data_IF_561907425425
#
_entry.id   IF_561907425425
#
_cell.length_a   1.000
_cell.length_b   1.000
_cell.length_c   1.000
_cell.angle_alpha   90.00
_cell.angle_beta   90.00
_cell.angle_gamma   90.00
#
_symmetry.space_group_name_H-M   'P 1'
#
loop_
_entity.id
_entity.type
_entity.pdbx_description
1 polymer ?
#
# COMPACT_ATOMS: atom_id res chain seq x y z
N UNK A 1 -12.95 -58.86 15.98
CA UNK A 1 -11.96 -58.50 15.44
C UNK A 1 -12.25 -57.30 14.45
N UNK A 2 -13.18 -56.83 14.20
CA UNK A 2 -13.83 -55.13 13.34
C UNK A 2 -13.27 -54.28 14.33
N UNK A 3 -13.78 -54.07 15.93
CA UNK A 3 -13.64 -53.09 17.16
C UNK A 3 -11.53 -53.32 16.92
N UNK A 4 -10.80 -53.89 16.55
CA UNK A 4 -9.61 -53.82 16.47
C UNK A 4 -9.18 -53.37 15.66
N UNK A 5 -9.31 -53.42 14.57
CA UNK A 5 -9.17 -52.59 13.02
C UNK A 5 -9.50 -51.36 13.11
N UNK A 6 -10.37 -51.05 13.80
CA UNK A 6 -11.08 -49.64 14.01
C UNK A 6 -10.29 -48.77 14.93
N UNK A 7 -10.02 -49.47 16.10
CA UNK A 7 -9.22 -48.41 17.02
C UNK A 7 -7.53 -48.51 16.19
N UNK A 8 -6.81 -50.07 16.01
CA UNK A 8 -5.74 -49.43 15.01
C UNK A 8 -6.05 -48.26 13.95
N UNK A 9 -6.69 -48.45 13.04
CA UNK A 9 -7.05 -47.28 11.99
C UNK A 9 -6.78 -45.88 12.96
N UNK A 10 -7.74 -45.75 14.12
CA UNK A 10 -7.90 -44.30 14.57
C UNK A 10 -6.42 -44.32 15.43
N UNK A 11 -5.59 -45.10 15.91
CA UNK A 11 -4.36 -44.51 16.20
C UNK A 11 -3.50 -44.06 15.58
N UNK A 12 -3.32 -44.90 14.14
CA UNK A 12 -2.14 -44.28 13.10
C UNK A 12 -2.73 -43.30 12.31
N UNK A 13 -3.98 -43.17 12.31
CA UNK A 13 -4.15 -41.54 12.01
C UNK A 13 -4.06 -40.90 12.75
N UNK A 14 -4.34 -40.79 13.97
CA UNK A 14 -3.44 -40.06 15.13
C UNK A 14 -2.16 -39.62 15.32
N UNK A 15 -1.31 -40.61 15.11
CA UNK A 15 0.13 -40.63 14.50
C UNK A 15 0.41 -40.05 13.20
N UNK A 16 -0.14 -40.32 12.70
CA UNK A 16 0.36 -39.36 11.43
C UNK A 16 -0.24 -37.96 11.25
N UNK A 17 -1.09 -37.16 12.06
CA UNK A 17 -1.42 -36.47 12.54
C UNK A 17 -0.79 -35.43 13.02
N UNK A 18 0.43 -36.09 14.15
CA UNK A 18 0.40 -35.63 15.06
C UNK A 18 1.87 -35.11 14.48
N UNK A 19 3.14 -36.33 13.82
CA UNK A 19 3.86 -36.01 12.95
C UNK A 19 3.82 -35.19 12.16
N UNK A 20 2.79 -34.91 11.29
CA UNK A 20 2.57 -33.83 10.19
C UNK A 20 2.69 -32.93 10.78
N UNK A 21 1.87 -32.40 11.93
CA UNK A 21 1.98 -31.09 12.80
C UNK A 21 3.42 -30.95 13.72
N UNK A 22 4.18 -32.02 14.30
CA UNK A 22 5.56 -31.83 14.25
C UNK A 22 6.33 -30.74 13.53
N UNK A 23 6.20 -31.86 11.87
CA UNK A 23 7.23 -31.28 10.94
C UNK A 23 7.04 -30.07 10.40
N UNK A 24 5.64 -29.57 10.54
CA UNK A 24 4.89 -28.33 9.63
C UNK A 24 5.90 -27.12 10.84
N UNK A 25 5.48 -27.46 12.29
CA UNK A 25 6.34 -26.48 13.18
C UNK A 25 7.94 -26.19 13.25
N UNK A 26 8.33 -27.26 12.75
CA UNK A 26 9.60 -27.53 12.72
C UNK A 26 10.34 -26.57 11.25
N UNK A 27 9.68 -26.89 10.95
CA UNK A 27 9.87 -26.26 9.04
C UNK A 27 9.40 -24.52 9.40
N UNK A 28 8.60 -24.19 10.04
CA UNK A 28 8.18 -22.96 10.36
C UNK A 28 9.58 -22.45 11.45
N UNK A 29 9.72 -22.94 12.32
CA UNK A 29 10.89 -22.44 12.95
C UNK A 29 11.98 -22.08 12.43
N UNK A 30 12.09 -23.08 11.48
CA UNK A 30 13.52 -22.69 10.36
C UNK A 30 13.03 -21.62 9.71
N UNK A 31 11.85 -21.17 9.45
CA UNK A 31 12.12 -20.12 8.48
C UNK A 31 12.22 -18.87 9.18
N UNK A 32 11.91 -18.95 10.25
CA UNK A 32 12.02 -17.69 11.17
C UNK A 32 13.28 -17.52 11.70
N UNK A 33 13.54 -18.91 11.99
CA UNK A 33 15.69 -18.48 12.25
C UNK A 33 16.18 -18.19 10.95
N UNK A 34 16.24 -18.02 9.88
CA UNK A 34 16.71 -18.12 8.84
C UNK A 34 16.50 -16.84 8.17
N UNK A 35 14.50 -15.96 8.33
CA UNK A 35 14.64 -14.93 7.95
C UNK A 35 15.67 -14.13 9.25
N UNK A 36 15.20 -14.06 10.20
CA UNK A 36 15.83 -13.40 11.60
C UNK A 36 17.51 -13.46 11.20
N UNK A 37 18.34 -14.89 11.37
CA UNK A 37 19.83 -14.44 10.92
C UNK A 37 20.60 -14.37 9.91
N UNK A 38 19.74 -14.59 8.87
CA UNK A 38 20.27 -14.38 7.68
C UNK A 38 19.54 -13.33 6.59
N UNK A 39 18.29 -12.90 6.93
CA UNK A 39 17.89 -12.24 6.24
C UNK A 39 18.38 -10.86 5.24
N UNK A 40 17.66 -10.73 4.15
CA UNK A 40 18.29 -10.08 3.33
C UNK A 40 17.68 -8.69 3.16
N UNK A 41 15.97 -8.42 3.81
CA UNK A 41 15.27 -7.80 3.86
C UNK A 41 15.44 -6.28 3.54
N UNK A 42 16.28 -6.01 4.99
CA UNK A 42 16.86 -4.94 5.41
C UNK A 42 17.68 -4.01 4.47
N UNK A 43 19.04 -4.83 4.32
CA UNK A 43 19.96 -4.60 3.31
C UNK A 43 19.09 -4.06 1.79
N UNK A 44 18.41 -5.00 1.20
CA UNK A 44 17.46 -4.88 0.00
C UNK A 44 17.07 -2.96 0.05
N UNK A 45 16.29 -3.17 1.42
CA UNK A 45 15.36 -2.40 1.93
C UNK A 45 16.35 -0.62 1.38
N UNK A 46 17.14 -0.91 2.51
CA UNK A 46 18.51 0.18 2.72
C UNK A 46 18.95 0.62 1.30
N UNK A 47 19.17 -0.34 0.39
CA UNK A 47 19.66 0.37 -1.18
C UNK A 47 18.16 0.62 -2.12
N UNK A 48 17.21 0.46 -1.93
CA UNK A 48 15.92 0.70 -2.37
C UNK A 48 15.20 2.45 -2.04
N UNK A 49 15.59 2.79 -0.19
CA UNK A 49 14.96 3.70 0.19
C UNK A 49 16.21 4.81 -0.20
N UNK A 50 17.46 4.52 0.31
CA UNK A 50 18.81 5.62 0.45
C UNK A 50 18.99 5.60 -1.20
N UNK A 51 19.46 4.75 -1.83
CA UNK A 51 19.90 4.88 -3.46
C UNK A 51 19.01 5.18 -4.40
N UNK A 52 18.16 4.79 -4.19
CA UNK A 52 16.80 5.32 -5.10
C UNK A 52 16.30 6.13 -5.07
N UNK A 53 15.30 6.08 -3.51
CA UNK A 53 13.93 6.69 -2.98
C UNK A 53 12.83 6.95 -3.64
N UNK A 54 12.12 8.07 -3.34
CA UNK A 54 11.10 8.07 -3.72
C UNK A 54 10.57 7.93 -5.42
N UNK A 55 9.84 7.01 -6.04
CA UNK A 55 9.99 6.02 -7.19
C UNK A 55 8.50 6.13 -7.49
N UNK A 56 7.40 7.12 -7.92
CA UNK A 56 6.32 6.89 -8.69
C UNK A 56 6.40 6.43 -9.95
N UNK A 57 5.47 6.02 -10.30
CA UNK A 57 5.29 4.70 -11.61
C UNK A 57 5.32 6.34 -12.64
N UNK A 58 5.68 6.05 -13.88
CA UNK A 58 6.55 6.77 -14.84
C UNK A 58 7.75 7.86 -14.29
N UNK A 59 8.33 7.48 -13.16
CA UNK A 59 9.97 8.81 -12.95
C UNK A 59 11.02 7.51 -13.59
N UNK A 60 11.74 8.12 -13.45
CA UNK A 60 13.59 8.09 -13.54
C UNK A 60 13.71 6.89 -12.28
N UNK A 61 13.56 7.24 -11.45
CA UNK A 61 13.84 6.18 -10.25
C UNK A 61 12.79 4.92 -10.08
N UNK A 62 11.75 4.78 -10.97
CA UNK A 62 10.46 3.96 -10.61
C UNK A 62 11.57 2.68 -11.67
N UNK A 63 12.14 3.38 -12.92
CA UNK A 63 12.82 2.61 -13.68
C UNK A 63 14.01 1.89 -13.41
N UNK A 64 14.51 2.69 -12.15
CA UNK A 64 15.87 2.34 -11.47
C UNK A 64 15.71 1.40 -10.55
N UNK A 65 14.37 1.13 -10.19
CA UNK A 65 13.65 0.37 -8.95
C UNK A 65 13.03 -1.05 -9.84
N UNK A 66 12.96 -1.23 -10.89
CA UNK A 66 12.25 -2.11 -11.56
C UNK A 66 14.11 -3.10 -12.84
N UNK A 67 14.85 -2.38 -12.79
CA UNK A 67 16.30 -2.70 -13.15
C UNK A 67 16.33 -3.65 -11.34
N UNK A 68 16.22 -2.51 -10.53
CA UNK A 68 17.27 -3.26 -9.70
C UNK A 68 16.54 -4.92 -9.05
N UNK A 69 15.06 -4.56 -8.95
CA UNK A 69 14.12 -5.51 -8.49
C UNK A 69 14.37 -6.81 -9.55
N UNK A 70 14.37 -6.30 -10.58
CA UNK A 70 15.27 -7.83 -11.39
C UNK A 70 16.46 -7.96 -11.49
N UNK A 71 17.30 -7.61 -11.01
CA UNK A 71 18.94 -7.87 -10.60
C UNK A 71 18.98 -8.55 -9.54
N UNK A 72 18.46 -8.12 -8.48
CA UNK A 72 18.23 -8.98 -7.47
C UNK A 72 17.78 -10.27 -7.13
N UNK A 73 16.38 -10.17 -8.02
CA UNK A 73 15.70 -11.66 -8.28
C UNK A 73 16.65 -12.33 -9.15
N UNK A 74 17.31 -12.27 -10.24
CA UNK A 74 18.28 -13.27 -10.89
C UNK A 74 19.39 -13.28 -10.30
N UNK A 75 19.94 -12.77 -9.18
CA UNK A 75 21.23 -13.08 -8.12
C UNK A 75 20.47 -14.23 -7.16
N UNK A 76 19.06 -14.41 -7.34
CA UNK A 76 18.71 -15.45 -6.30
C UNK A 76 18.60 -17.13 -7.35
N UNK A 77 19.01 -16.94 -8.15
CA UNK A 77 19.40 -18.18 -9.34
C UNK A 77 17.83 -19.35 -8.99
N UNK A 78 16.84 -18.18 -9.39
CA UNK A 78 15.11 -18.95 -9.46
C UNK A 78 15.19 -19.50 -10.41
N UNK A 79 14.10 -20.01 -10.74
CA UNK A 79 13.80 -20.69 -12.01
C UNK A 79 13.68 -20.00 -13.08
N UNK A 80 12.84 -18.74 -13.28
CA UNK A 80 12.26 -17.34 -14.03
C UNK A 80 12.36 -16.10 -13.87
N UNK A 81 12.95 -15.18 -14.02
CA UNK A 81 12.93 -13.86 -13.90
C UNK A 81 12.24 -12.98 -14.91
N UNK A 82 11.35 -12.19 -15.30
CA UNK A 82 10.86 -11.25 -16.42
C UNK A 82 10.29 -10.09 -16.40
N UNK A 83 9.76 -9.12 -16.86
CA UNK A 83 9.51 -7.88 -17.52
C UNK A 83 7.75 -7.76 -17.81
N UNK A 84 6.71 -7.49 -16.93
CA UNK A 84 5.62 -7.57 -17.64
C UNK A 84 5.47 -6.20 -18.15
N UNK A 85 4.97 -6.09 -18.90
CA UNK A 85 5.29 -4.47 -19.76
C UNK A 85 3.78 -4.00 -19.40
N UNK A 86 3.55 -2.43 -18.90
CA UNK A 86 2.48 -1.72 -18.54
C UNK A 86 2.42 -0.43 -18.74
N UNK A 87 1.23 0.21 -19.23
CA UNK A 87 1.38 1.49 -19.54
C UNK A 87 0.97 2.54 -18.09
N UNK A 88 1.72 3.43 -17.61
CA UNK A 88 1.18 3.82 -16.68
C UNK A 88 0.68 5.00 -16.26
N UNK A 89 0.00 5.96 -16.11
CA UNK A 89 0.03 7.84 -16.05
C UNK A 89 1.41 7.93 -15.55
N UNK A 90 1.76 9.01 -16.19
CA UNK A 90 3.01 10.26 -15.85
C UNK A 90 2.53 11.17 -15.00
N UNK A 91 2.77 11.30 -13.62
CA UNK A 91 2.73 12.66 -13.17
C UNK A 91 3.74 13.35 -12.46
N UNK A 92 4.17 14.45 -12.60
CA UNK A 92 5.43 15.83 -12.07
C UNK A 92 4.96 16.19 -10.72
N UNK A 93 5.67 16.49 -9.86
CA UNK A 93 5.48 17.09 -9.06
C UNK A 93 5.74 18.75 -9.24
N UNK A 94 7.33 18.91 -9.75
CA UNK A 94 7.92 19.94 -10.28
C UNK A 94 8.24 21.05 -8.86
N UNK A 95 8.87 21.75 -9.35
CA UNK A 95 9.13 22.64 -7.62
C UNK A 95 8.49 22.86 -6.47
N UNK A 96 9.27 22.66 -5.51
CA UNK A 96 8.79 23.08 -3.73
C UNK A 96 7.46 23.61 -3.81
N UNK A 97 6.19 22.96 -3.56
CA UNK A 97 5.01 24.25 -3.14
C UNK A 97 5.38 25.17 -2.18
N UNK A 98 4.92 26.16 -2.06
CA UNK A 98 4.69 27.10 -1.08
C UNK A 98 3.26 27.41 -0.70
N UNK A 99 3.00 27.65 0.53
CA UNK A 99 1.49 28.50 1.10
C UNK A 99 1.99 29.27 2.16
N UNK A 100 0.97 29.83 2.56
CA UNK A 100 0.90 30.62 3.48
C UNK A 100 -0.85 31.39 3.63
N UNK A 101 -0.72 31.31 4.81
CA UNK A 101 -2.14 32.32 5.80
C UNK A 101 -1.93 33.69 5.59
N UNK A 102 -2.29 34.41 4.95
CA UNK A 102 -2.58 35.71 4.82
C UNK A 102 -3.75 36.54 6.23
N UNK A 103 -2.84 36.80 7.18
CA UNK A 103 -3.60 37.81 8.33
C UNK A 103 -4.19 38.88 7.99
N UNK A 104 -2.91 39.87 7.47
CA UNK A 104 -2.99 40.96 7.42
C UNK A 104 -2.20 41.25 6.07
N UNK A 105 -2.49 42.56 5.24
CA UNK A 105 -1.67 42.86 4.43
C UNK A 105 -0.09 43.03 4.79
N UNK A 106 1.29 42.23 4.23
CA UNK A 106 2.63 42.06 4.72
C UNK A 106 2.84 41.18 5.85
N UNK A 107 1.49 40.62 6.14
CA UNK A 107 1.88 39.90 7.80
C UNK A 107 1.12 38.03 7.32
N UNK A 108 2.17 37.46 6.98
CA UNK A 108 2.06 35.74 6.66
C UNK A 108 2.42 34.62 6.89
N UNK A 109 1.97 33.56 7.58
CA UNK A 109 2.29 32.57 8.27
C UNK A 109 2.19 31.43 7.07
N UNK A 110 3.66 31.23 6.99
CA UNK A 110 3.84 29.94 5.95
C UNK A 110 3.18 28.40 6.60
N UNK A 111 3.13 27.88 6.43
CA UNK A 111 2.42 26.85 6.41
C UNK A 111 2.69 25.28 5.38
N UNK A 112 2.91 24.21 5.75
CA UNK A 112 3.63 23.14 4.60
C UNK A 112 2.48 22.38 4.27
N UNK A 113 2.70 22.53 2.70
CA UNK A 113 1.74 21.86 1.75
C UNK A 113 2.28 20.83 0.86
N UNK A 114 1.67 19.92 0.11
CA UNK A 114 1.99 19.35 -0.56
C UNK A 114 1.09 18.81 -1.69
N UNK A 115 1.32 19.11 -3.33
CA UNK A 115 0.20 19.04 -3.79
C UNK A 115 -0.24 17.53 -3.76
N UNK A 116 -1.18 17.40 -3.89
CA UNK A 116 -2.51 16.21 -4.44
C UNK A 116 -1.78 15.35 -5.54
N UNK A 117 -1.64 13.85 -6.06
CA UNK A 117 -0.77 13.33 -7.13
C UNK A 117 -2.77 13.73 -8.25
N UNK A 118 -1.68 13.63 -9.34
CA UNK A 118 -2.66 13.98 -10.33
C UNK A 118 -3.05 15.62 -10.56
N UNK A 119 -3.06 16.17 -9.77
CA UNK A 119 -3.46 17.43 -9.68
C UNK A 119 -2.48 18.47 -10.75
N UNK A 120 -3.26 19.45 -10.90
CA UNK A 120 -2.64 20.44 -12.02
C UNK A 120 -2.31 21.53 -11.59
N UNK A 121 -1.14 22.49 -12.06
CA UNK A 121 -0.39 23.59 -11.89
C UNK A 121 -1.06 24.64 -10.91
N UNK A 122 -1.37 25.59 -10.44
CA UNK A 122 -1.32 27.22 -10.21
C UNK A 122 -0.99 27.59 -11.43
N UNK A 123 -1.68 29.13 -11.71
CA UNK A 123 -0.97 29.87 -12.26
C UNK A 123 0.39 30.25 -11.60
N UNK A 124 0.73 30.78 -12.34
CA UNK A 124 2.52 30.97 -12.16
C UNK A 124 2.83 32.13 -11.00
N UNK A 125 1.91 32.83 -10.61
CA UNK A 125 1.79 33.78 -9.66
C UNK A 125 1.31 33.12 -8.12
N UNK A 126 1.06 31.76 -8.35
CA UNK A 126 -0.60 31.06 -7.32
C UNK A 126 -1.57 31.56 -7.39
N UNK A 127 -2.00 31.00 -6.27
CA UNK A 127 -3.17 31.61 -5.61
C UNK A 127 -3.83 32.60 -4.62
N UNK A 128 -3.92 33.33 -4.31
CA UNK A 128 -4.67 34.00 -3.61
C UNK A 128 -6.14 34.13 -3.23
N UNK A 129 -6.86 33.57 -2.45
CA UNK A 129 -7.83 33.40 -1.87
C UNK A 129 -8.80 33.47 -0.57
N UNK A 130 -9.83 34.04 -0.96
CA UNK A 130 -10.34 33.79 0.78
C UNK A 130 -10.68 31.66 0.91
N UNK A 131 -10.74 31.80 2.22
CA UNK A 131 -11.13 30.31 2.24
C UNK A 131 -12.37 30.16 3.11
N UNK A 132 -13.13 28.35 2.82
CA UNK A 132 -14.71 27.73 3.14
C UNK A 132 -13.80 26.84 3.61
N UNK A 133 -14.22 26.67 5.25
CA UNK A 133 -13.81 25.60 5.61
C UNK A 133 -14.95 24.80 5.67
N UNK A 134 -14.81 23.29 5.03
CA UNK A 134 -15.91 22.17 5.26
C UNK A 134 -15.53 20.55 5.60
N UNK A 135 -16.67 20.01 6.38
CA UNK A 135 -16.32 18.47 7.21
C UNK A 135 -16.66 17.89 6.06
N UNK A 136 -17.45 17.93 5.24
CA UNK A 136 -18.21 16.79 4.30
C UNK A 136 -18.66 17.55 3.33
N UNK A 137 -18.63 16.14 2.21
CA UNK A 137 -19.20 17.21 0.45
C UNK A 137 -20.81 17.49 0.76
N UNK A 138 -21.66 17.13 2.16
CA UNK A 138 -22.66 17.73 2.57
C UNK A 138 -23.40 18.73 2.77
N UNK A 139 -22.11 19.51 3.58
CA UNK A 139 -22.22 20.61 3.71
C UNK A 139 -21.59 21.62 2.89
N UNK A 140 -20.35 20.50 1.97
CA UNK A 140 -20.46 21.86 1.13
C UNK A 140 -21.51 21.88 -0.07
N UNK A 141 -22.38 21.57 -0.50
CA UNK A 141 -23.77 21.69 -0.94
C UNK A 141 -24.23 21.83 -0.06
N UNK A 142 -24.47 22.19 1.02
CA UNK A 142 -25.77 22.77 1.71
C UNK A 142 -25.50 24.37 1.62
N UNK A 143 -23.92 24.76 2.02
CA UNK A 143 -23.11 26.02 1.41
C UNK A 143 -23.36 27.35 0.01
N UNK A 144 -23.67 26.30 -0.60
CA UNK A 144 -23.50 26.22 -2.29
C UNK A 144 -23.00 27.12 -2.92
N UNK A 145 -22.98 27.55 -4.05
CA UNK A 145 -22.22 28.15 -4.84
C UNK A 145 -21.93 29.62 -4.65
N UNK A 146 -22.80 30.38 -4.06
CA UNK A 146 -22.67 31.73 -3.48
C UNK A 146 -21.51 32.15 -2.27
N UNK A 147 -21.83 30.78 -1.81
CA UNK A 147 -20.56 30.78 -0.64
C UNK A 147 -19.33 30.01 -1.23
N UNK A 148 -18.97 29.73 -1.90
CA UNK A 148 -18.18 28.92 -2.72
C UNK A 148 -17.25 29.66 -3.74
N UNK A 149 -17.86 30.21 -4.68
CA UNK A 149 -17.19 30.95 -6.27
C UNK A 149 -16.24 31.67 -5.52
N UNK A 150 -15.11 31.19 -6.21
CA UNK A 150 -13.59 32.40 -6.34
C UNK A 150 -12.93 32.40 -5.00
N UNK A 151 -13.46 31.00 -4.38
CA UNK A 151 -12.53 31.17 -2.76
C UNK A 151 -12.15 29.30 -3.15
N UNK A 152 -10.95 29.36 -2.05
CA UNK A 152 -10.31 28.12 -1.64
C UNK A 152 -11.09 27.04 -0.86
N UNK A 153 -11.22 26.26 -0.88
CA UNK A 153 -12.58 25.11 -0.19
C UNK A 153 -10.99 24.39 0.43
N UNK A 154 -11.75 24.25 1.77
CA UNK A 154 -10.87 23.74 2.71
C UNK A 154 -11.50 22.59 3.29
N UNK A 155 -10.86 21.28 2.92
CA UNK A 155 -11.57 20.02 3.25
C UNK A 155 -11.12 19.64 4.71
N UNK A 156 -11.48 20.06 6.04
CA UNK A 156 -11.02 19.61 7.46
C UNK A 156 -11.70 18.67 7.94
N UNK A 157 -11.83 17.58 7.61
CA UNK A 157 -12.48 15.99 8.53
C UNK A 157 -10.98 15.09 8.61
N UNK A 158 -10.74 15.40 9.84
CA UNK A 158 -9.88 14.38 10.53
C UNK A 158 -10.73 13.15 9.96
N UNK A 159 -9.07 12.27 10.69
CA UNK A 159 -9.53 10.67 10.67
C UNK A 159 -10.06 10.31 12.21
N UNK A 160 -10.86 9.84 12.22
CA UNK A 160 -11.45 9.67 13.28
C UNK A 160 -10.70 8.54 14.68
N UNK A 161 -10.40 9.34 15.31
CA UNK A 161 -9.24 9.26 16.42
C UNK A 161 -9.55 8.18 17.57
N UNK A 162 -10.96 7.83 17.38
CA UNK A 162 -11.76 6.62 18.27
C UNK A 162 -12.02 5.40 17.68
N UNK A 163 -11.65 5.32 16.48
CA UNK A 163 -11.23 4.12 16.00
C UNK A 163 -9.92 3.47 16.18
N UNK A 164 -9.79 1.89 16.77
CA UNK A 164 -8.91 1.56 16.62
C UNK A 164 -7.90 0.94 15.43
N UNK A 165 -8.62 0.64 14.33
CA UNK A 165 -8.51 0.38 13.16
C UNK A 165 -8.23 1.65 12.11
N UNK A 166 -7.09 1.86 12.44
CA UNK A 166 -6.74 2.84 11.44
C UNK A 166 -6.89 2.96 9.98
N UNK A 167 -6.99 1.90 9.37
CA UNK A 167 -7.41 2.17 7.99
C UNK A 167 -9.12 2.50 7.69
N UNK A 168 -10.08 1.84 9.01
CA UNK A 168 -11.31 2.51 8.75
C UNK A 168 -11.13 3.73 9.15
N UNK A 169 -10.45 4.16 10.20
CA UNK A 169 -10.41 5.96 10.06
C UNK A 169 -9.90 6.49 8.92
N UNK A 170 -8.92 6.14 7.94
CA UNK A 170 -8.36 6.40 6.83
C UNK A 170 -10.09 6.58 5.67
N UNK A 171 -10.23 5.44 5.40
CA UNK A 171 -11.55 4.89 4.45
C UNK A 171 -12.16 6.18 4.65
N UNK A 172 -13.04 6.55 6.25
CA UNK A 172 -13.93 7.11 6.98
C UNK A 172 -13.39 8.71 6.20
N UNK A 173 -11.98 9.24 5.41
CA UNK A 173 -11.84 10.38 5.22
C UNK A 173 -11.23 10.59 4.42
N UNK A 174 -10.73 9.34 3.62
CA UNK A 174 -10.09 9.94 2.10
C UNK A 174 -10.79 10.18 0.91
N UNK A 175 -11.88 10.15 1.11
CA UNK A 175 -13.05 10.98 0.22
C UNK A 175 -12.74 12.74 -0.70
N UNK A 176 -12.29 12.81 1.05
CA UNK A 176 -12.19 14.62 0.75
C UNK A 176 -10.93 14.64 -0.20
N UNK A 177 -9.82 13.79 0.10
CA UNK A 177 -8.65 13.85 -1.38
C UNK A 177 -9.04 13.31 -2.81
N UNK A 178 -9.40 12.25 -2.18
CA UNK A 178 -9.93 11.57 -3.75
C UNK A 178 -10.99 12.51 -4.56
N UNK A 179 -11.81 13.56 -4.38
CA UNK A 179 -13.05 14.09 -4.92
C UNK A 179 -13.06 14.99 -4.62
N UNK A 180 -12.41 15.67 -3.34
CA UNK A 180 -12.66 16.94 -3.11
C UNK A 180 -12.53 18.19 -4.17
N UNK A 181 -11.33 17.90 -5.23
CA UNK A 181 -11.11 19.08 -6.12
C UNK A 181 -12.79 19.23 -6.90
N UNK A 182 -12.87 18.00 -7.32
CA UNK A 182 -14.72 17.28 -8.44
C UNK A 182 -15.42 18.57 -7.49
N UNK A 183 -15.69 18.16 -6.80
CA UNK A 183 -17.12 18.57 -5.71
C UNK A 183 -16.59 19.85 -5.48
N UNK A 184 -15.82 20.71 -4.83
CA UNK A 184 -15.36 21.97 -5.12
C UNK A 184 -15.01 22.82 -6.17
N UNK A 185 -15.15 22.41 -7.51
CA UNK A 185 -14.81 23.22 -8.96
C UNK A 185 -16.32 22.88 -9.46
N UNK A 186 -17.17 22.06 -9.26
CA UNK A 186 -18.56 22.23 -9.34
C UNK A 186 -19.34 23.28 -8.95
N UNK A 187 -18.72 24.11 -8.53
CA UNK A 187 -19.79 25.09 -6.89
C UNK A 187 -18.52 26.55 -7.55
N UNK A 188 -17.42 26.48 -8.33
CA UNK A 188 -16.66 27.59 -8.66
C UNK A 188 -15.70 27.95 -7.62
N UNK A 189 -14.91 26.87 -7.14
CA UNK A 189 -14.36 27.53 -6.21
C UNK A 189 -12.67 27.23 -7.18
N UNK A 190 -11.20 28.57 -6.71
CA UNK A 190 -10.28 28.46 -7.59
C UNK A 190 -9.33 27.18 -7.03
N UNK A 191 -9.42 26.69 -5.74
CA UNK A 191 -8.48 25.72 -5.71
C UNK A 191 -9.32 24.65 -4.39
N UNK A 192 -8.30 23.69 -4.05
CA UNK A 192 -8.70 23.23 -3.17
C UNK A 192 -7.35 22.48 -2.07
N UNK A 193 -7.59 22.68 -0.22
CA UNK A 193 -6.42 22.19 0.31
C UNK A 193 -7.19 21.62 1.25
N UNK A 194 -6.63 20.37 1.61
CA UNK A 194 -7.43 19.32 2.30
C UNK A 194 -6.52 18.86 3.58
N UNK A 195 -6.96 18.55 4.44
CA UNK A 195 -6.73 18.28 5.74
C UNK A 195 -5.59 16.96 5.39
N UNK A 196 -4.09 16.87 5.87
CA UNK A 196 -3.77 15.55 6.04
C UNK A 196 -4.22 14.35 6.59
N UNK A 197 -4.01 13.10 6.05
CA UNK A 197 -4.67 12.04 6.65
C UNK A 197 -3.73 11.09 7.31
N UNK A 198 -3.72 11.61 8.40
CA UNK A 198 -3.16 10.63 10.02
C UNK A 198 -3.74 11.39 11.17
N UNK A 199 -3.32 9.95 12.29
CA UNK A 199 -3.99 10.93 13.81
C UNK A 199 -2.57 11.31 13.76
N UNK A 200 -1.37 11.71 13.38
CA UNK A 200 -0.55 12.93 14.69
C UNK A 200 -0.86 14.03 14.17
N UNK A 201 -0.06 14.83 15.10
CA UNK A 201 -0.19 16.22 14.82
C UNK A 201 1.00 16.82 14.16
N UNK A 202 1.79 16.72 13.19
CA UNK A 202 2.41 17.52 12.44
C UNK A 202 3.08 18.39 11.78
N UNK A 203 4.25 18.94 10.53
CA UNK A 203 4.09 19.64 9.77
C UNK A 203 4.71 19.22 8.70
N UNK A 204 4.41 17.56 8.37
CA UNK A 204 4.01 16.85 7.42
C UNK A 204 3.01 16.62 6.55
N UNK A 205 2.58 17.21 5.62
CA UNK A 205 1.72 16.68 4.65
C UNK A 205 1.69 15.31 3.93
N UNK A 206 0.45 14.77 3.90
CA UNK A 206 0.12 13.96 2.96
C UNK A 206 -0.44 13.98 1.92
N UNK A 207 0.53 13.38 0.52
CA UNK A 207 -0.03 13.69 -0.46
C UNK A 207 -1.18 12.30 -0.85
N UNK A 208 -1.10 11.85 -1.66
CA UNK A 208 -2.03 10.66 -2.58
C UNK A 208 -2.92 10.94 -3.60
N UNK A 209 -3.06 10.24 -4.49
CA UNK A 209 -4.26 10.30 -5.48
C UNK A 209 -5.37 11.17 -5.25
N UNK A 210 -5.28 11.68 -6.45
CA UNK A 210 -7.01 12.13 -6.75
C UNK A 210 -7.43 12.58 -8.06
N UNK A 211 -8.46 12.24 -8.53
CA UNK A 211 -8.66 12.47 -9.49
C UNK A 211 -10.10 13.35 -10.31
N UNK A 212 -9.97 13.88 -11.46
CA UNK A 212 -10.84 14.86 -12.35
C UNK A 212 -11.95 14.34 -13.19
N UNK A 213 -12.45 13.18 -12.76
CA UNK A 213 -13.87 12.48 -12.90
C UNK A 213 -14.66 13.28 -13.31
N UNK A 214 -15.34 13.04 -14.60
CA UNK A 214 -16.92 14.08 -14.82
C UNK A 214 -16.15 15.70 -15.67
N UNK A 215 -15.04 16.25 -15.31
CA UNK A 215 -14.21 17.61 -15.50
C UNK A 215 -13.41 18.01 -16.80
N UNK A 216 -13.81 18.84 -17.31
CA UNK A 216 -13.04 19.12 -18.52
C UNK A 216 -11.89 19.46 -18.32
N UNK A 217 -11.11 19.62 -19.23
CA UNK A 217 -9.38 20.36 -18.63
C UNK A 217 -9.77 21.87 -17.96
N UNK A 218 -10.82 22.26 -18.35
CA UNK A 218 -11.03 24.17 -18.17
C UNK A 218 -11.59 24.16 -17.13
N UNK A 219 -11.83 23.29 -16.23
CA UNK A 219 -12.98 23.13 -15.68
C UNK A 219 -11.97 22.80 -13.96
N UNK A 220 -11.02 22.03 -14.18
CA UNK A 220 -9.99 21.48 -12.72
C UNK A 220 -9.32 22.78 -12.38
N UNK A 221 -9.32 22.27 -11.20
CA UNK A 221 -8.41 23.65 -10.13
C UNK A 221 -7.60 22.26 -9.27
N UNK A 222 -6.46 23.48 -9.33
CA UNK A 222 -5.27 22.61 -8.19
C UNK A 222 -5.89 22.37 -6.60
N UNK A 223 -5.17 21.70 -6.26
CA UNK A 223 -5.29 20.85 -5.12
C UNK A 223 -3.86 20.19 -4.52
N UNK A 224 -4.11 20.51 -3.13
CA UNK A 224 -3.03 20.19 -1.76
C UNK A 224 -3.46 19.46 -0.81
N UNK A 225 -2.64 18.96 -0.05
CA UNK A 225 -2.62 18.62 1.23
C UNK A 225 -2.01 19.43 2.24
N UNK A 226 -2.93 20.04 3.14
CA UNK A 226 -1.93 20.60 4.29
C UNK A 226 -1.54 19.53 5.65
N UNK A 227 -0.32 20.52 5.98
CA UNK A 227 -0.07 19.22 6.89
C UNK A 227 -0.98 19.77 8.52
N UNK A 228 -1.22 18.33 9.42
CA UNK A 228 -2.21 18.53 10.24
C UNK A 228 -1.75 19.86 11.37
N UNK A 229 -0.72 20.32 11.92
CA UNK A 229 -0.32 21.47 12.54
C UNK A 229 -1.35 22.69 11.44
N UNK A 230 -0.66 22.69 10.19
CA UNK A 230 -1.04 23.59 9.19
C UNK A 230 -3.00 23.90 9.10
N UNK A 231 -3.24 22.89 9.33
CA UNK A 231 -4.86 22.32 9.29
C UNK A 231 -6.06 22.84 10.61
N UNK A 232 -5.13 22.57 11.55
CA UNK A 232 -5.24 22.73 13.06
C UNK A 232 -5.27 24.64 13.02
N UNK A 233 -4.60 25.82 12.83
CA UNK A 233 -3.84 26.60 12.48
C UNK A 233 -4.92 27.27 11.72
N UNK A 234 -4.90 26.98 10.37
CA UNK A 234 -6.01 27.77 9.74
C UNK A 234 -7.13 27.40 9.98
N UNK A 235 -7.71 26.35 10.66
CA UNK A 235 -9.27 25.87 11.58
C UNK A 235 -9.26 27.55 12.54
N UNK A 236 -8.22 27.52 13.31
CA UNK A 236 -8.27 28.27 14.32
C UNK A 236 -8.51 29.92 13.77
N UNK A 237 -7.82 30.20 12.87
CA UNK A 237 -8.10 31.42 12.45
C UNK A 237 -8.81 31.74 11.67
N UNK A 238 -9.53 30.91 11.14
CA UNK A 238 -11.02 31.00 10.06
C UNK A 238 -11.98 31.06 11.65
N UNK A 239 -12.13 30.74 12.28
CA UNK A 239 -12.90 30.93 13.39
C UNK A 239 -13.14 32.26 13.90
N UNK A 240 -11.51 32.93 14.18
CA UNK A 240 -11.79 33.89 14.87
C UNK A 240 -12.06 34.84 13.30
N UNK A 241 -11.60 35.11 12.43
CA UNK A 241 -11.56 35.83 11.16
C UNK A 241 -12.46 35.02 9.75
N UNK A 242 -13.35 35.22 9.55
CA UNK A 242 -13.72 34.16 8.35
C UNK A 242 -13.13 35.15 6.89
N UNK A 243 -12.29 36.06 6.70
CA UNK A 243 -12.16 36.93 5.73
C UNK A 243 -10.65 36.55 5.84
N UNK A 244 -10.09 35.61 6.16
CA UNK A 244 -8.95 35.24 6.22
C UNK A 244 -8.19 34.61 4.50
N UNK A 245 -7.35 35.04 3.97
CA UNK A 245 -6.85 34.56 2.76
C UNK A 245 -6.01 33.31 3.37
N UNK A 246 -5.65 32.50 1.87
CA UNK A 246 -4.96 31.71 1.54
C UNK A 246 -4.11 31.33 0.45
N UNK A 247 -2.84 31.69 0.71
CA UNK A 247 -2.13 31.62 -0.82
C UNK A 247 -1.42 30.14 -0.98
N UNK A 248 -1.23 29.51 -2.18
CA UNK A 248 -0.48 28.80 -2.49
C UNK A 248 -0.11 28.75 -4.04
N UNK A 249 0.65 27.96 -4.12
CA UNK A 249 1.40 27.97 -5.48
C UNK A 249 2.11 26.21 -5.92
N UNK A 250 1.69 25.81 -6.42
CA UNK A 250 2.79 24.08 -7.18
C UNK A 250 2.52 24.44 -8.28
N UNK A 251 3.36 23.56 -8.90
CA UNK A 251 3.87 23.38 -10.30
C UNK A 251 3.72 22.18 -10.75
N UNK A 252 2.54 20.98 -10.12
CA UNK A 252 2.83 19.59 -10.57
C UNK A 252 1.99 19.65 -12.12
N UNK A 253 2.41 18.44 -13.08
CA UNK A 253 1.86 18.75 -14.32
C UNK A 253 1.15 17.10 -14.57
N UNK A 254 0.68 16.82 -15.59
CA UNK A 254 0.62 15.43 -16.11
C UNK A 254 0.75 15.44 -17.40
N UNK A 255 1.06 14.07 -18.13
CA UNK A 255 1.91 14.20 -18.99
C UNK A 255 1.12 12.91 -20.02
N UNK A 256 1.27 12.58 -20.71
CA UNK A 256 0.99 11.16 -21.34
C UNK A 256 1.00 10.00 -21.18
N UNK A 257 0.70 8.94 -20.77
CA UNK A 257 0.88 7.68 -20.60
C UNK A 257 2.59 6.91 -20.90
N UNK A 258 3.36 7.02 -20.02
CA UNK A 258 4.36 5.80 -20.10
C UNK A 258 4.50 4.23 -20.25
N UNK A 259 5.35 3.96 -20.82
CA UNK A 259 5.57 2.36 -20.64
C UNK A 259 6.33 1.64 -19.75
N UNK A 260 6.33 1.10 -18.96
CA UNK A 260 7.14 0.76 -17.66
C UNK A 260 6.89 -0.51 -17.45
N UNK A 261 7.77 -1.70 -16.82
CA UNK A 261 7.18 -2.53 -16.39
C UNK A 261 6.59 -3.26 -14.59
N UNK A 262 6.22 -4.40 -14.59
CA UNK A 262 6.31 -4.91 -13.29
C UNK A 262 6.86 -6.07 -13.28
N UNK A 263 7.70 -6.41 -12.07
CA UNK A 263 8.97 -7.16 -12.15
C UNK A 263 8.18 -8.64 -11.77
N UNK A 264 8.91 -10.39 -12.12
CA UNK A 264 8.14 -11.08 -11.83
C UNK A 264 9.40 -12.07 -11.88
N UNK A 265 9.14 -13.23 -10.49
CA UNK A 265 10.61 -13.92 -10.76
C UNK A 265 9.48 -15.22 -10.14
N UNK A 266 10.01 -16.51 -10.43
CA UNK A 266 9.03 -17.59 -9.62
C UNK A 266 10.06 -19.07 -9.27
N UNK A 267 10.02 -19.42 -8.61
CA UNK A 267 10.71 -20.98 -8.45
C UNK A 267 9.33 -22.27 -8.74
N UNK A 268 9.67 -23.00 -9.81
CA UNK A 268 9.03 -23.78 -10.34
C UNK A 268 8.54 -25.18 -9.47
N UNK A 269 6.83 -25.02 -9.59
CA UNK A 269 6.29 -26.19 -8.86
C UNK A 269 7.18 -27.93 -8.88
N UNK A 270 7.22 -28.80 -8.25
CA UNK A 270 7.53 -29.63 -8.56
C UNK A 270 7.02 -30.94 -8.74
N UNK A 271 5.52 -30.89 -8.31
CA UNK A 271 4.17 -31.66 -8.08
C UNK A 271 3.12 -31.23 -9.19
N UNK A 272 2.85 -29.64 -9.42
CA UNK A 272 2.09 -28.70 -9.75
C UNK A 272 2.19 -27.84 -10.42
N UNK A 273 3.10 -27.42 -11.30
CA UNK A 273 3.18 -26.23 -11.73
C UNK A 273 2.78 -25.33 -12.51
N UNK A 274 1.38 -25.53 -13.08
CA UNK A 274 0.11 -24.92 -13.53
C UNK A 274 -0.46 -24.32 -11.94
N UNK A 275 -0.27 -24.62 -10.90
CA UNK A 275 -0.98 -23.78 -9.80
C UNK A 275 0.24 -23.16 -9.19
N UNK A 276 -0.46 -21.58 -8.83
CA UNK A 276 0.39 -20.61 -8.62
C UNK A 276 -0.17 -19.99 -7.93
N UNK A 277 1.21 -19.80 -6.44
CA UNK A 277 0.80 -18.93 -5.56
C UNK A 277 1.28 -17.79 -5.44
N UNK A 278 0.90 -16.62 -5.29
CA UNK A 278 1.12 -15.74 -5.52
C UNK A 278 1.87 -14.55 -4.26
N UNK A 279 3.03 -14.18 -3.95
CA UNK A 279 3.36 -13.08 -3.12
C UNK A 279 4.14 -11.46 -3.78
N UNK A 280 3.66 -10.59 -2.98
CA UNK A 280 3.72 -9.63 -3.84
C UNK A 280 3.58 -8.19 -2.87
N UNK A 281 4.18 -6.89 -3.51
CA UNK A 281 3.51 -5.36 -2.82
C UNK A 281 3.65 -4.76 -4.15
N UNK A 282 3.68 -3.71 -4.06
CA UNK A 282 3.91 -2.34 -5.10
C UNK A 282 5.42 -2.11 -5.17
N UNK A 283 6.17 -2.28 -6.33
CA UNK A 283 7.20 -1.03 -6.59
C UNK A 283 7.22 0.41 -6.58
N UNK A 284 6.42 0.87 -7.11
CA UNK A 284 6.42 2.21 -6.62
C UNK A 284 6.11 2.95 -5.29
N UNK A 285 6.15 4.27 -5.25
CA UNK A 285 5.94 5.02 -3.75
C UNK A 285 5.71 6.52 -4.37
N UNK A 286 5.23 7.35 -3.67
CA UNK A 286 5.16 8.80 -3.41
C UNK A 286 6.87 9.22 -3.30
N UNK A 287 6.19 10.29 -4.01
CA UNK A 287 7.88 11.14 -4.53
C UNK A 287 8.54 12.08 -3.64
N UNK A 288 7.70 11.82 -2.06
CA UNK A 288 8.15 12.97 -1.23
C UNK A 288 9.31 12.46 -0.15
N UNK A 289 9.10 10.89 0.48
CA UNK A 289 9.82 10.52 1.71
C UNK A 289 10.68 9.02 0.24
N UNK A 290 11.07 8.18 0.94
CA UNK A 290 12.31 7.14 0.56
C UNK A 290 10.97 5.99 -0.07
N UNK A 291 9.53 5.87 0.47
CA UNK A 291 8.98 4.79 0.41
C UNK A 291 9.21 3.50 0.92
N UNK A 292 9.66 3.72 2.61
CA UNK A 292 10.27 2.46 3.02
C UNK A 292 9.13 1.55 3.73
N UNK A 293 8.06 2.40 4.39
CA UNK A 293 7.13 1.71 4.54
C UNK A 293 5.72 1.42 3.33
N UNK A 294 5.76 2.29 2.31
CA UNK A 294 5.02 2.38 2.11
C UNK A 294 5.65 2.48 0.53
N UNK A 295 5.51 1.01 -0.15
CA UNK A 295 5.20 -0.17 0.15
C UNK A 295 6.70 -1.15 -0.27
N UNK A 296 8.33 -0.25 -0.02
CA UNK A 296 9.62 -1.32 0.25
C UNK A 296 9.61 -2.04 1.09
N UNK A 297 8.92 -2.01 2.00
CA UNK A 297 8.77 -3.03 3.35
C UNK A 297 7.98 -3.91 2.33
N UNK A 298 6.89 -4.18 2.15
CA UNK A 298 5.90 -5.25 1.27
C UNK A 298 6.54 -6.22 0.12
N UNK A 299 7.82 -4.81 -0.87
CA UNK A 299 8.80 -5.18 -1.66
C UNK A 299 9.39 -6.60 -1.25
N UNK A 300 10.38 -5.75 -0.69
CA UNK A 300 11.41 -6.48 -0.28
C UNK A 300 10.80 -7.48 0.83
N UNK A 301 9.93 -7.90 1.65
CA UNK A 301 9.12 -9.00 2.65
C UNK A 301 8.92 -10.19 1.31
N UNK A 302 8.33 -9.54 0.40
CA UNK A 302 8.16 -10.78 -0.81
C UNK A 302 9.34 -11.10 -1.67
N UNK A 303 9.92 -10.65 -1.41
CA UNK A 303 11.30 -11.04 -2.47
C UNK A 303 12.07 -11.88 -1.27
N UNK A 304 12.12 -11.61 -0.38
CA UNK A 304 12.89 -12.98 0.62
C UNK A 304 11.99 -13.97 0.88
N UNK A 305 10.73 -14.01 0.69
CA UNK A 305 9.77 -15.55 0.69
C UNK A 305 10.47 -16.44 -0.08
N UNK A 306 11.49 -15.95 -1.37
CA UNK A 306 11.50 -16.91 -1.99
C UNK A 306 13.09 -17.37 -1.71
N UNK A 307 14.06 -15.98 -1.23
CA UNK A 307 15.47 -16.06 -0.65
C UNK A 307 15.10 -17.55 0.58
N UNK A 308 14.17 -17.11 1.08
CA UNK A 308 14.36 -17.70 2.18
C UNK A 308 14.09 -19.40 2.17
N UNK A 309 13.39 -20.06 0.69
CA UNK A 309 12.97 -21.42 0.72
C UNK A 309 13.81 -21.82 -0.46
N UNK A 310 14.73 -20.70 -1.07
CA UNK A 310 16.50 -21.16 -2.05
C UNK A 310 17.02 -21.65 -0.79
N UNK A 311 17.34 -20.53 0.62
CA UNK A 311 18.58 -21.12 1.36
C UNK A 311 17.85 -21.95 2.29
N UNK A 312 16.96 -22.56 2.43
CA UNK A 312 16.33 -23.67 2.85
C UNK A 312 16.59 -25.34 2.48
N UNK A 313 16.67 -24.66 0.69
CA UNK A 313 16.28 -25.84 -0.39
C UNK A 313 15.15 -26.43 -0.11
N UNK A 314 13.95 -25.47 -0.07
CA UNK A 314 12.63 -26.13 -0.14
C UNK A 314 12.30 -26.39 -1.21
N UNK A 315 11.77 -27.54 -2.17
CA UNK A 315 11.25 -27.76 -3.71
C UNK A 315 9.30 -27.48 -3.47
N UNK A 316 8.99 -26.60 -3.73
CA UNK A 316 7.84 -26.45 -3.76
C UNK A 316 6.94 -27.23 -4.50
N UNK A 317 5.59 -27.70 -3.87
CA UNK A 317 4.89 -28.51 -4.99
C UNK A 317 3.87 -27.78 -6.30
N UNK A 318 3.49 -26.35 -5.75
CA UNK A 318 3.41 -25.26 -6.92
C UNK A 318 4.51 -24.53 -7.17
N UNK A 319 3.96 -23.81 -8.15
CA UNK A 319 5.02 -22.14 -8.65
C UNK A 319 4.65 -21.56 -7.40
N UNK A 320 5.96 -20.48 -6.78
CA UNK A 320 5.97 -19.84 -6.11
C UNK A 320 6.36 -18.81 -6.61
N UNK A 321 5.45 -17.87 -7.08
CA UNK A 321 6.01 -16.59 -7.89
C UNK A 321 5.66 -15.16 -7.17
N UNK A 322 6.69 -14.25 -6.77
CA UNK A 322 6.89 -12.93 -6.52
C UNK A 322 6.46 -11.78 -7.79
N UNK A 323 5.84 -10.96 -7.29
CA UNK A 323 5.47 -10.11 -8.23
C UNK A 323 5.89 -8.63 -7.74
N UNK A 324 6.86 -7.73 -8.17
CA UNK A 324 6.50 -6.29 -7.82
C UNK A 324 5.23 -5.42 -8.87
N UNK A 325 4.77 -5.62 -8.35
CA UNK A 325 3.36 -4.67 -8.58
C UNK A 325 4.27 -2.89 -9.38
N UNK A 326 3.40 -2.28 -10.71
CA UNK A 326 3.98 -1.42 -11.16
C UNK A 326 2.34 -0.77 -10.56
N UNK A 327 2.43 0.55 -10.26
CA UNK A 327 1.79 1.59 -10.59
C UNK A 327 0.16 1.35 -9.39
N UNK A 328 0.74 1.31 -8.20
CA UNK A 328 -0.77 0.98 -7.06
C UNK A 328 -0.93 2.64 -7.10
N UNK A 329 -0.28 3.31 -6.50
CA UNK A 329 -0.13 4.73 -5.82
C UNK A 329 -1.25 5.38 -6.84
N UNK A 330 -1.19 5.61 -8.25
CA UNK A 330 -2.12 6.29 -9.05
C UNK A 330 -3.05 5.96 -10.11
N UNK A 331 -2.92 4.17 -10.11
CA UNK A 331 -3.83 3.69 -11.00
C UNK A 331 -3.87 2.43 -10.79
N UNK A 332 -3.36 1.00 -10.24
CA UNK A 332 -3.71 -0.02 -10.36
C UNK A 332 -3.05 -0.60 -11.70
N UNK A 333 -2.94 0.06 -11.82
CA UNK A 333 -2.10 -0.57 -13.56
C UNK A 333 -1.88 -1.62 -13.77
N UNK A 334 -0.38 -2.04 -12.75
CA UNK A 334 0.51 -3.08 -12.36
C UNK A 334 -0.74 -4.58 -12.34
N UNK A 335 -1.58 -4.35 -11.03
CA UNK A 335 -2.53 -5.85 -10.58
C UNK A 335 -3.23 -5.57 -11.87
N UNK A 336 -3.70 -5.04 -12.05
CA UNK A 336 -5.25 -5.25 -13.42
C UNK A 336 -4.28 -5.95 -14.64
N UNK A 337 -3.01 -5.45 -15.08
CA UNK A 337 -2.42 -6.13 -16.40
C UNK A 337 -1.71 -7.51 -15.70
N UNK A 338 -1.47 -7.96 -15.08
CA UNK A 338 -0.97 -8.64 -14.16
C UNK A 338 -2.01 -9.71 -14.22
N UNK A 339 -3.24 -9.36 -13.74
CA UNK A 339 -4.58 -10.23 -13.77
C UNK A 339 -5.03 -10.63 -15.24
N UNK A 340 -5.22 -9.75 -16.09
CA UNK A 340 -5.92 -9.47 -17.81
C UNK A 340 -4.73 -10.80 -18.31
N UNK A 341 -3.04 -10.47 -17.99
CA UNK A 341 -2.46 -11.46 -18.94
C UNK A 341 -2.57 -12.62 -17.89
N UNK A 342 -3.08 -13.31 -16.89
CA UNK A 342 -3.00 -14.26 -16.41
C UNK A 342 -4.65 -15.05 -17.33
N UNK A 343 -5.34 -14.43 -17.22
CA UNK A 343 -6.73 -14.58 -17.22
C UNK A 343 -6.49 -15.27 -18.83
N UNK A 344 -5.49 -14.45 -19.96
CA UNK A 344 -5.51 -14.68 -21.15
C UNK A 344 -4.33 -16.08 -21.67
N UNK A 345 -3.58 -16.66 -20.71
CA UNK A 345 -2.55 -17.75 -20.27
C UNK A 345 -3.45 -18.68 -19.95
N UNK A 346 -4.65 -18.47 -19.41
CA UNK A 346 -5.40 -19.48 -18.64
C UNK A 346 -4.60 -19.71 -17.15
N UNK A 347 -4.17 -19.24 -16.38
CA UNK A 347 -3.17 -19.41 -15.24
C UNK A 347 -4.03 -19.84 -14.28
N UNK A 348 -3.71 -20.94 -13.36
CA UNK A 348 -4.41 -21.32 -12.28
C UNK A 348 -3.89 -20.61 -11.22
N UNK A 349 -4.32 -19.22 -10.56
CA UNK A 349 -3.64 -19.07 -9.26
C UNK A 349 -4.32 -19.94 -8.30
N UNK A 350 -3.83 -20.26 -6.89
CA UNK A 350 -4.30 -21.06 -5.85
C UNK A 350 -4.47 -20.07 -4.63
N UNK A 351 -3.39 -19.36 -4.69
CA UNK A 351 -3.56 -18.47 -3.43
C UNK A 351 -2.62 -17.20 -3.85
N UNK A 352 -2.65 -16.10 -3.45
CA UNK A 352 -1.93 -14.72 -3.61
C UNK A 352 -2.22 -14.20 -2.00
N UNK A 353 -1.03 -13.78 -1.25
CA UNK A 353 -0.25 -12.41 -0.10
C UNK A 353 -0.14 -11.37 -0.94
N UNK A 354 -0.35 -10.50 -0.18
CA UNK A 354 0.10 -8.94 -0.58
C UNK A 354 0.59 -8.54 1.06
N UNK A 355 1.91 -8.05 1.21
CA UNK A 355 2.16 -7.04 1.85
C UNK A 355 2.02 -5.85 1.55
N UNK A 356 1.08 -4.38 2.02
CA UNK A 356 1.08 -3.40 1.72
C UNK A 356 0.43 -2.48 2.99
N UNK A 357 0.72 -2.73 3.83
CA UNK A 357 0.92 -1.85 5.49
C UNK A 357 1.78 -1.45 6.01
N UNK A 358 3.33 -1.67 5.88
CA UNK A 358 4.24 -1.07 6.22
C UNK A 358 4.59 -2.42 7.13
N UNK A 359 6.11 -2.10 7.02
CA UNK A 359 7.40 -3.10 7.64
C UNK A 359 7.19 -3.22 9.07
N UNK A 360 6.18 -2.88 9.70
CA UNK A 360 6.03 -2.98 11.52
C UNK A 360 5.68 -4.49 11.38
N UNK A 361 5.56 -4.92 13.06
CA UNK A 361 5.46 -6.04 14.05
C UNK A 361 4.23 -6.89 13.48
N UNK A 362 4.26 -7.91 12.67
CA UNK A 362 3.06 -8.68 11.85
C UNK A 362 2.01 -9.05 13.41
N UNK A 363 0.78 -8.71 13.19
CA UNK A 363 -0.08 -9.10 13.83
C UNK A 363 -1.09 -10.19 13.01
N UNK A 364 -1.05 -10.27 11.60
CA UNK A 364 -1.76 -11.04 11.51
C UNK A 364 -1.92 -11.18 9.96
N UNK A 365 -2.88 -12.47 9.79
CA UNK A 365 -2.91 -12.85 8.16
C UNK A 365 -4.61 -12.08 7.93
N UNK A 366 -4.99 -11.95 7.27
CA UNK A 366 -6.35 -11.38 6.57
C UNK A 366 -6.79 -12.14 5.52
N UNK A 367 -7.53 -13.23 5.20
CA UNK A 367 -8.21 -13.85 4.22
C UNK A 367 -9.32 -13.41 3.50
N UNK A 368 -9.80 -12.98 2.43
CA UNK A 368 -10.78 -12.99 1.71
C UNK A 368 -11.20 -14.40 1.15
N UNK A 369 -12.18 -14.57 1.34
CA UNK A 369 -12.41 -16.08 1.32
C UNK A 369 -13.91 -16.31 1.61
N UNK A 370 -14.73 -17.31 1.48
CA UNK A 370 -15.68 -17.96 1.83
C UNK A 370 -15.84 -17.95 3.69
N UNK A 371 -16.34 -17.92 4.26
CA UNK A 371 -16.73 -18.93 5.65
C UNK A 371 -16.24 -19.99 5.70
N UNK A 372 -16.24 -20.73 5.30
CA UNK A 372 -16.16 -22.30 5.35
C UNK A 372 -14.77 -22.81 4.71
N UNK A 373 -14.04 -22.08 3.76
CA UNK A 373 -12.80 -21.90 3.68
C UNK A 373 -11.38 -20.78 4.67
N UNK A 374 -12.45 -20.15 5.12
CA UNK A 374 -11.60 -19.51 6.59
C UNK A 374 -11.73 -20.23 7.40
N UNK A 375 -12.89 -20.95 7.94
CA UNK A 375 -13.12 -22.36 9.28
C UNK A 375 -11.70 -23.11 8.54
N UNK A 376 -11.77 -23.70 7.57
CA UNK A 376 -10.25 -24.57 7.26
C UNK A 376 -9.15 -24.09 7.08
N UNK A 377 -8.92 -22.79 7.05
CA UNK A 377 -7.72 -21.99 7.03
C UNK A 377 -7.19 -21.94 8.86
N UNK A 378 -8.02 -21.39 9.63
CA UNK A 378 -8.09 -20.84 10.87
C UNK A 378 -7.68 -22.07 11.55
N UNK A 379 -7.35 -23.33 11.19
CA UNK A 379 -6.49 -24.53 12.31
C UNK A 379 -5.02 -24.22 11.36
N UNK A 380 -4.64 -23.62 10.41
CA UNK A 380 -3.26 -23.56 10.86
C UNK A 380 -2.67 -21.94 11.44
N UNK A 381 -3.94 -21.35 12.06
CA UNK A 381 -3.23 -21.11 13.38
C UNK A 381 -2.61 -21.16 14.31
N UNK A 382 -2.72 -22.01 14.45
CA UNK A 382 -2.06 -23.09 15.73
C UNK A 382 -0.25 -22.96 15.43
N UNK A 383 0.19 -22.67 14.16
CA UNK A 383 1.58 -22.67 13.98
C UNK A 383 2.11 -21.19 13.86
N UNK A 384 1.42 -19.98 13.98
CA UNK A 384 1.62 -18.99 14.36
C UNK A 384 1.64 -18.24 15.59
N UNK A 385 0.50 -19.32 16.26
CA UNK A 385 0.75 -18.87 18.20
C UNK A 385 1.71 -18.20 18.46
N UNK A 386 2.65 -18.75 18.48
CA UNK A 386 4.27 -18.53 19.30
C UNK A 386 5.12 -17.01 18.29
N UNK A 387 4.45 -16.97 17.47
CA UNK A 387 5.37 -15.68 16.54
C UNK A 387 3.87 -14.39 16.91
N UNK A 388 2.84 -14.76 17.49
CA UNK A 388 1.92 -13.67 17.63
C UNK A 388 0.94 -13.34 16.35
N UNK A 389 0.75 -13.89 16.01
CA UNK A 389 0.06 -13.66 14.16
C UNK A 389 -1.01 -14.55 14.64
N UNK A 390 -2.29 -13.71 14.00
CA UNK A 390 -3.78 -14.39 14.32
C UNK A 390 -3.91 -14.16 12.78
N UNK A 391 -5.07 -15.30 12.76
CA UNK A 391 -5.83 -15.38 11.34
C UNK A 391 -7.13 -14.33 11.27
N UNK A 392 -7.52 -13.41 10.37
CA UNK A 392 -8.38 -12.28 10.26
C UNK A 392 -9.30 -12.75 9.03
N UNK A 393 -10.70 -13.00 8.88
CA UNK A 393 -11.82 -12.84 8.12
C UNK A 393 -12.10 -11.34 7.40
N UNK A 394 -11.89 -11.26 6.32
CA UNK A 394 -12.06 -10.38 5.08
C UNK A 394 -10.84 -9.09 4.36
N UNK A 395 -10.69 -8.80 3.84
CA UNK A 395 -9.59 -8.05 2.89
C UNK A 395 -8.21 -8.77 2.76
N UNK A 396 -7.73 -7.87 1.62
CA UNK A 396 -6.20 -9.19 1.16
C UNK A 396 -5.56 -7.58 0.53
N UNK A 397 -4.85 -7.67 -0.34
CA UNK A 397 -4.26 -6.21 -1.06
C UNK A 397 -4.85 -6.25 -2.18
N UNK A 398 -4.60 -4.60 -2.76
CA UNK A 398 -4.98 -3.85 -3.86
C UNK A 398 -4.72 -4.69 -5.64
N UNK A 399 -3.77 -4.56 -5.16
CA UNK A 399 -2.70 -5.38 -6.43
C UNK A 399 -3.36 -6.63 -6.88
N UNK A 400 -3.22 -7.92 -6.33
CA UNK A 400 -4.00 -8.93 -6.05
C UNK A 400 -5.37 -9.23 -6.34
N UNK A 401 -5.85 -8.07 -5.97
CA UNK A 401 -7.39 -7.42 -5.90
C UNK A 401 -8.24 -8.07 -7.37
N UNK A 402 -7.38 -7.82 -8.27
CA UNK A 402 -7.82 -7.92 -9.61
C UNK A 402 -8.01 -9.72 -10.16
N UNK A 403 -7.17 -10.42 -9.37
CA UNK A 403 -7.23 -11.64 -9.79
C UNK A 403 -8.36 -12.48 -9.26
N UNK A 404 -9.32 -12.05 -8.35
CA UNK A 404 -10.67 -12.61 -7.71
C UNK A 404 -11.56 -13.08 -8.44
N UNK A 405 -11.26 -14.25 -8.99
CA UNK A 405 -12.72 -15.63 -9.71
C UNK A 405 -13.42 -16.38 -8.91
N UNK A 406 -13.25 -15.91 -7.53
CA UNK A 406 -14.28 -16.97 -6.57
C UNK A 406 -13.29 -18.50 -6.62
N UNK A 407 -12.10 -18.58 -6.84
CA UNK A 407 -11.22 -20.10 -6.71
C UNK A 407 -10.33 -19.62 -5.89
N UNK A 408 -9.63 -18.22 -6.06
CA UNK A 408 -8.30 -18.31 -5.60
C UNK A 408 -8.92 -17.82 -4.16
N UNK A 409 -7.95 -17.97 -3.42
CA UNK A 409 -7.86 -17.17 -1.58
C UNK A 409 -6.96 -15.85 -1.82
N UNK A 410 -7.15 -14.69 -1.64
CA UNK A 410 -6.53 -13.97 -1.23
C UNK A 410 -6.14 -13.43 0.05
N UNK A 411 -5.49 -13.12 0.11
CA UNK A 411 -4.58 -12.65 1.69
C UNK A 411 -3.85 -11.61 1.73
N UNK A 412 -3.34 -10.92 2.72
CA UNK A 412 -2.81 -9.48 3.26
C UNK A 412 -1.96 -9.89 4.49
N UNK A 413 -0.82 -9.52 4.55
CA UNK A 413 0.09 -9.76 5.92
C UNK A 413 -0.77 -8.32 6.32
N UNK A 414 -0.81 -8.28 7.98
CA UNK A 414 -1.19 -7.21 8.74
C UNK A 414 -0.33 -6.84 9.53
N UNK A 415 0.35 -6.04 9.42
CA UNK A 415 1.26 -5.38 10.66
C UNK A 415 0.37 -4.62 11.69
N UNK A 416 1.17 -4.09 12.61
CA UNK A 416 0.55 -3.55 13.48
C UNK A 416 0.26 -1.56 12.71
N UNK A 417 -1.42 -1.74 13.04
CA UNK A 417 -1.60 -0.60 11.81
C UNK A 417 -1.36 0.32 12.73
N UNK A 418 -0.96 0.72 14.24
CA UNK A 418 -1.07 1.91 14.67
C UNK A 418 -0.22 3.42 14.44
N UNK A 419 0.57 2.86 13.73
CA UNK A 419 1.43 3.87 13.27
C UNK A 419 1.69 4.01 11.74
N UNK A 420 1.26 3.17 10.82
CA UNK A 420 1.10 3.37 9.23
C UNK A 420 1.01 4.32 8.68
N UNK A 421 -0.25 5.53 8.82
CA UNK A 421 -0.88 6.19 8.70
C UNK A 421 -0.01 7.87 9.29
N UNK A 422 0.99 7.65 10.27
CA UNK A 422 2.11 8.43 10.56
C UNK A 422 3.28 8.74 9.70
N UNK A 423 3.39 7.66 8.71
CA UNK A 423 4.56 7.85 7.81
C UNK A 423 3.54 7.61 5.93
N UNK A 424 2.62 7.20 5.89
CA UNK A 424 1.47 7.11 4.90
C UNK A 424 1.43 8.39 3.89
N UNK A 425 2.69 8.20 2.65
CA UNK A 425 2.32 9.18 1.60
C UNK A 425 2.91 10.43 2.39
N UNK A 426 3.43 10.54 3.09
CA UNK A 426 4.70 11.74 3.41
C UNK A 426 6.03 11.54 3.19
N UNK A 427 6.49 12.63 3.75
CA UNK A 427 8.17 12.85 3.49
C UNK A 427 8.78 12.14 4.24
N UNK A 428 8.17 11.79 5.88
CA UNK A 428 8.50 11.10 6.67
C UNK A 428 8.83 9.45 6.73
N UNK A 429 8.06 8.87 5.44
CA UNK A 429 8.52 7.72 4.92
C UNK A 429 9.63 7.52 4.84
N UNK A 430 10.43 6.98 5.64
CA UNK A 430 11.79 7.49 5.31
C UNK A 430 12.90 5.70 5.97
N UNK A 431 14.16 5.59 5.35
CA UNK A 431 14.23 4.28 6.01
C UNK A 431 14.66 4.05 7.67
N UNK A 432 15.38 4.98 8.09
CA UNK A 432 15.39 5.40 9.73
C UNK A 432 14.48 4.67 10.72
N UNK A 433 13.08 4.64 10.00
CA UNK A 433 11.40 4.48 10.53
C UNK A 433 11.70 3.19 10.81
N UNK A 434 12.12 1.98 9.79
CA UNK A 434 12.42 0.79 9.38
C UNK A 434 13.07 -0.04 10.57
N UNK A 435 12.33 -1.02 11.57
CA UNK A 435 13.03 -1.93 12.45
C UNK A 435 13.23 -3.09 11.53
N UNK A 436 14.44 -3.21 11.50
CA UNK A 436 14.91 -4.58 10.77
C UNK A 436 14.53 -5.97 11.46
N UNK A 437 14.41 -6.23 12.44
CA UNK A 437 13.40 -7.33 12.97
C UNK A 437 11.80 -7.46 12.72
N UNK A 438 11.30 -6.25 12.61
CA UNK A 438 9.49 -6.17 12.99
C UNK A 438 9.86 -6.58 11.26
N UNK A 439 11.27 -5.95 10.36
CA UNK A 439 10.52 -6.96 8.65
C UNK A 439 11.10 -7.69 8.39
N UNK A 440 11.83 -8.64 8.75
CA UNK A 440 12.12 -9.72 9.06
C UNK A 440 10.91 -10.63 9.59
N UNK A 441 10.78 -10.62 10.45
CA UNK A 441 9.13 -11.07 10.93
C UNK A 441 8.24 -10.73 9.71
N UNK A 442 7.73 -9.93 9.42
CA UNK A 442 6.82 -10.24 8.46
C UNK A 442 6.96 -11.12 7.07
N UNK A 443 8.48 -10.92 6.44
CA UNK A 443 8.92 -12.10 5.27
C UNK A 443 8.77 -13.44 6.28
N UNK A 444 8.96 -13.65 7.19
CA UNK A 444 9.32 -14.83 7.91
C UNK A 444 7.54 -15.74 7.61
N UNK A 445 6.68 -14.72 8.11
CA UNK A 445 4.80 -14.70 8.25
C UNK A 445 4.78 -14.91 7.27
N UNK A 446 4.61 -14.51 6.15
CA UNK A 446 4.40 -14.34 4.48
C UNK A 446 5.04 -16.06 4.18
N UNK A 447 6.21 -16.46 4.16
CA UNK A 447 6.87 -17.63 3.71
C UNK A 447 6.30 -18.66 4.45
N UNK A 448 6.15 -18.39 5.90
CA UNK A 448 5.28 -19.66 6.84
C UNK A 448 3.58 -20.03 6.39
N UNK A 449 3.25 -19.16 5.49
CA UNK A 449 1.66 -19.39 5.30
C UNK A 449 1.66 -19.92 4.18
N UNK A 450 2.68 -19.44 3.09
CA UNK A 450 3.16 -20.10 1.53
C UNK A 450 3.62 -21.18 1.95
N UNK A 451 4.14 -21.84 2.87
CA UNK A 451 4.91 -23.05 2.97
C UNK A 451 3.64 -24.11 3.42
N UNK A 452 2.30 -23.55 4.39
CA UNK A 452 1.45 -24.21 4.29
C UNK A 452 0.39 -24.33 3.34
N UNK A 453 0.02 -23.29 2.32
CA UNK A 453 -0.83 -23.44 1.37
C UNK A 453 -0.07 -24.39 0.43
N UNK A 454 1.00 -24.40 -0.19
CA UNK A 454 1.56 -25.55 -0.50
C UNK A 454 1.49 -27.32 -0.51
N UNK A 455 2.01 -26.58 0.84
CA UNK A 455 1.69 -28.66 1.19
C UNK A 455 0.20 -29.05 2.07
N UNK A 456 -1.12 -28.54 1.78
CA UNK A 456 -2.02 -28.67 2.07
C UNK A 456 -3.39 -28.20 1.06
N UNK A 457 -4.29 -29.37 1.06
CA UNK A 457 -5.53 -29.11 0.39
C UNK A 457 -5.88 -28.10 1.08
N UNK A 458 -6.93 -27.66 0.97
CA UNK A 458 -8.17 -26.85 1.67
C UNK A 458 -9.34 -27.45 1.56
#
# INVERSE_FOLDING_TARGET
>A
MRFFIILVSLLTLNLINSQTTEENSFFIDKIYDEALSNGKSYEWLDYLSNQIGGRLSGSINYERSVKWGKEELDLLEIDSVWLQPVMVPKWVRGAPEYAHIETRPGNNISVPIVALGGSISTPSIGISANVVEVKSFKELRDIGRDSVSGKIVFFNRPMDVTLINTFQAYGGSVNQRTQGAVEAAKLGAVGVIVRSMTTTLDNYPHTGSMYYEGLSLSQRIPAAAISTNGAELLSSMLSLNPKIKFFFRQNSRNFPDVLTHTVIGEIKGSEKPDEIIVVGGHLDSWDLGDGSHDDGAGIVQSMEVLRIFKSLNYIPKRTIRVVLFANEENGLRGGNKYAEVAKLKNEKHFFAIESDAGGFTPRGISFDTSDKEFKSLKKFEEYFNDYGVSFLQGGSGADIGPLKDGNIILAGLRPDPQRYFDYHHAASDTFDKINKRELELGAAAMASIIYLMDNYKL
#
